data_IF_405288652416
#
_entry.id   IF_405288652416
#
_cell.length_a   1.000
_cell.length_b   1.000
_cell.length_c   1.000
_cell.angle_alpha   90.00
_cell.angle_beta   90.00
_cell.angle_gamma   90.00
#
_symmetry.space_group_name_H-M   'P 1'
#
loop_
_entity.id
_entity.type
_entity.pdbx_description
1 polymer ?
#
# COMPACT_ATOMS: atom_id res chain seq x y z
N UNK A 1 31.30 -11.89 34.28
CA UNK A 1 30.44 -13.00 34.53
C UNK A 1 30.96 -13.33 36.17
N UNK A 2 32.34 -13.89 36.33
CA UNK A 2 32.60 -13.71 37.87
C UNK A 2 32.84 -12.63 38.88
N UNK A 3 33.64 -11.09 37.99
CA UNK A 3 33.14 -9.91 38.90
C UNK A 3 31.49 -9.69 39.14
N UNK A 4 30.53 -9.87 37.76
CA UNK A 4 29.18 -9.57 38.67
C UNK A 4 28.85 -10.56 39.64
N UNK A 5 29.06 -11.97 39.95
CA UNK A 5 28.42 -12.95 40.96
C UNK A 5 29.29 -13.09 41.65
N UNK A 6 29.81 -12.28 42.75
CA UNK A 6 31.32 -12.46 43.72
C UNK A 6 30.39 -13.80 44.68
N UNK A 7 29.78 -14.33 44.73
CA UNK A 7 29.11 -15.31 46.30
C UNK A 7 28.89 -16.47 45.13
N UNK A 8 28.79 -16.17 43.63
CA UNK A 8 28.35 -17.82 42.57
C UNK A 8 29.51 -18.51 42.49
N UNK A 9 29.12 -20.27 43.50
CA UNK A 9 30.16 -21.42 43.01
C UNK A 9 30.47 -21.19 41.47
N UNK A 10 30.73 -22.14 41.28
CA UNK A 10 31.05 -22.18 39.71
C UNK A 10 31.66 -23.75 39.68
N UNK A 11 30.40 -24.91 38.95
CA UNK A 11 30.44 -26.30 39.00
C UNK A 11 30.75 -26.70 37.59
N UNK A 12 31.03 -27.34 36.91
CA UNK A 12 32.85 -27.50 37.34
C UNK A 12 33.34 -26.33 37.38
N UNK A 13 34.51 -26.25 38.12
CA UNK A 13 35.58 -25.26 38.56
C UNK A 13 36.18 -24.58 37.15
N UNK A 14 35.62 -23.66 36.79
CA UNK A 14 36.36 -23.10 35.61
C UNK A 14 37.86 -22.01 35.71
N UNK A 15 39.15 -22.75 35.48
CA UNK A 15 39.94 -22.07 35.96
C UNK A 15 40.16 -20.50 34.92
N UNK A 16 40.68 -19.34 35.18
CA UNK A 16 40.39 -18.61 34.31
C UNK A 16 42.08 -18.44 33.47
N UNK A 17 42.41 -18.42 32.30
CA UNK A 17 43.74 -18.21 32.19
C UNK A 17 44.75 -16.81 32.33
N UNK A 18 45.71 -17.46 32.81
CA UNK A 18 46.82 -16.37 33.50
C UNK A 18 46.51 -14.88 32.21
N UNK A 19 46.62 -14.67 31.02
CA UNK A 19 46.30 -13.41 30.57
C UNK A 19 45.09 -13.19 31.08
N UNK A 20 43.97 -13.17 31.47
CA UNK A 20 42.62 -12.75 32.17
C UNK A 20 42.80 -12.18 33.74
N UNK A 21 43.95 -13.31 34.16
CA UNK A 21 43.86 -13.20 35.47
C UNK A 21 44.68 -11.44 35.77
N UNK A 22 45.34 -10.70 35.20
CA UNK A 22 46.28 -9.77 35.07
C UNK A 22 45.10 -8.47 34.98
N UNK A 23 43.86 -8.35 34.28
CA UNK A 23 42.64 -7.54 34.53
C UNK A 23 41.92 -7.29 34.93
N UNK A 24 41.49 -7.17 36.28
CA UNK A 24 40.66 -6.82 37.16
C UNK A 24 39.62 -5.66 37.00
N UNK A 25 38.85 -6.35 36.14
CA UNK A 25 37.35 -6.05 35.57
C UNK A 25 36.99 -5.27 36.87
N UNK A 26 36.59 -4.10 36.94
CA UNK A 26 35.08 -3.44 37.91
C UNK A 26 33.76 -4.10 37.68
N UNK A 27 32.91 -4.61 39.01
CA UNK A 27 31.91 -5.00 38.45
C UNK A 27 30.80 -4.72 37.29
N UNK A 28 30.86 -3.22 37.54
CA UNK A 28 29.98 -2.15 36.86
C UNK A 28 30.65 -2.52 35.18
N UNK A 29 31.69 -2.49 35.35
CA UNK A 29 32.33 -2.30 33.73
C UNK A 29 32.24 -4.27 32.76
N UNK A 30 32.12 -4.83 33.66
CA UNK A 30 31.21 -6.29 33.55
C UNK A 30 29.99 -6.21 32.95
N UNK A 31 29.24 -5.71 34.09
CA UNK A 31 28.03 -5.48 33.55
C UNK A 31 27.50 -4.81 32.70
N UNK A 32 28.20 -3.75 32.05
CA UNK A 32 28.34 -2.89 31.11
C UNK A 32 28.42 -3.92 29.55
N UNK A 33 29.41 -4.74 29.52
CA UNK A 33 29.85 -5.75 28.84
C UNK A 33 28.85 -6.97 28.63
N UNK A 34 28.60 -7.88 30.09
CA UNK A 34 27.56 -8.53 29.41
C UNK A 34 26.12 -8.00 28.76
N UNK A 35 25.69 -6.99 28.82
CA UNK A 35 24.60 -6.29 28.83
C UNK A 35 24.63 -5.98 27.37
N UNK A 36 25.85 -5.14 27.15
CA UNK A 36 26.04 -5.12 25.68
C UNK A 36 26.54 -6.64 24.85
N UNK A 37 26.81 -7.56 24.94
CA UNK A 37 27.20 -8.79 24.41
C UNK A 37 25.39 -9.28 24.05
N UNK A 38 24.77 -9.38 25.28
CA UNK A 38 23.35 -9.35 25.16
C UNK A 38 22.18 -8.95 24.23
N UNK A 39 22.49 -7.37 23.97
CA UNK A 39 21.96 -6.68 23.76
C UNK A 39 22.24 -6.82 21.76
N UNK A 40 22.71 -7.05 21.03
CA UNK A 40 23.34 -7.93 20.03
C UNK A 40 22.61 -8.85 19.55
N UNK A 41 21.81 -9.73 20.10
CA UNK A 41 20.72 -10.80 20.50
C UNK A 41 19.74 -10.80 20.64
N UNK A 42 19.24 -9.35 21.48
CA UNK A 42 18.13 -9.42 22.14
C UNK A 42 17.59 -7.79 21.21
N UNK A 43 16.24 -8.49 20.61
CA UNK A 43 15.25 -7.10 20.20
C UNK A 43 14.86 -6.15 21.21
N UNK A 44 14.03 -5.12 21.45
CA UNK A 44 13.43 -4.31 22.17
C UNK A 44 12.93 -5.10 23.78
N UNK A 45 13.66 -4.44 24.73
CA UNK A 45 13.89 -5.36 25.67
C UNK A 45 13.57 -4.06 26.72
N UNK A 46 13.13 -4.58 27.97
CA UNK A 46 12.89 -3.48 29.32
C UNK A 46 14.06 -3.97 30.45
N UNK A 47 14.25 -3.00 31.20
CA UNK A 47 15.17 -3.24 32.24
C UNK A 47 14.50 -4.29 33.03
N UNK A 48 13.20 -4.51 33.44
CA UNK A 48 13.12 -5.85 34.34
C UNK A 48 13.20 -7.31 33.52
N UNK A 49 12.95 -6.88 32.14
CA UNK A 49 13.48 -8.13 31.48
C UNK A 49 15.14 -8.55 31.62
N UNK A 50 16.06 -7.77 31.76
CA UNK A 50 17.34 -7.92 31.80
C UNK A 50 17.62 -7.89 33.10
N UNK A 51 17.27 -7.62 34.54
CA UNK A 51 16.91 -7.32 35.47
C UNK A 51 17.03 -8.72 35.97
N UNK A 52 15.51 -9.73 35.76
CA UNK A 52 15.21 -10.63 35.79
C UNK A 52 15.84 -12.19 35.47
N UNK A 53 16.65 -11.98 33.82
CA UNK A 53 17.36 -12.78 33.46
C UNK A 53 18.73 -12.93 33.62
N UNK A 54 19.21 -11.81 34.26
CA UNK A 54 20.47 -11.86 34.65
C UNK A 54 20.28 -12.06 36.39
N UNK A 55 19.69 -11.56 37.28
CA UNK A 55 19.83 -11.63 38.63
C UNK A 55 20.37 -10.54 39.43
N UNK A 56 20.47 -9.37 38.52
CA UNK A 56 20.89 -8.56 39.27
C UNK A 56 20.20 -7.44 39.63
N UNK A 57 20.15 -6.31 40.18
CA UNK A 57 19.61 -5.48 40.58
C UNK A 57 19.01 -4.46 39.43
N UNK A 58 17.59 -3.49 38.93
CA UNK A 58 17.05 -2.68 38.11
C UNK A 58 17.97 -1.47 38.02
N UNK A 59 18.28 -0.89 39.28
CA UNK A 59 18.86 -0.15 39.32
C UNK A 59 20.67 0.28 38.39
N UNK A 60 21.17 -1.56 38.76
CA UNK A 60 22.42 -1.34 38.18
C UNK A 60 22.46 -2.13 36.51
N UNK A 61 21.45 -2.54 35.89
CA UNK A 61 20.99 -2.47 34.92
C UNK A 61 20.95 -1.09 33.95
N UNK A 62 19.78 -0.12 34.46
CA UNK A 62 19.60 0.94 34.20
C UNK A 62 21.26 2.07 34.03
N UNK A 63 22.08 1.64 35.16
CA UNK A 63 23.21 2.49 35.02
C UNK A 63 24.07 1.92 34.24
N UNK A 64 24.17 0.45 33.61
CA UNK A 64 25.06 0.14 32.16
C UNK A 64 24.15 0.30 31.19
N UNK A 65 22.79 0.71 30.92
CA UNK A 65 21.90 1.04 30.00
C UNK A 65 22.34 2.39 29.67
N UNK A 66 22.34 3.30 30.74
CA UNK A 66 22.74 4.79 30.70
C UNK A 66 24.53 4.93 29.70
N UNK A 67 25.00 4.11 30.45
CA UNK A 67 26.72 3.86 29.58
C UNK A 67 26.57 3.51 28.24
N UNK A 68 26.27 2.53 28.40
CA UNK A 68 25.61 2.37 26.74
C UNK A 68 25.13 3.27 25.74
N UNK A 69 24.17 3.62 26.21
CA UNK A 69 23.28 5.30 25.57
C UNK A 69 24.48 6.42 24.91
N UNK A 70 24.99 6.82 26.50
CA UNK A 70 26.09 7.46 26.27
C UNK A 70 27.15 7.47 25.14
N UNK A 71 27.39 6.06 24.82
CA UNK A 71 28.47 5.67 23.68
C UNK A 71 27.65 5.60 22.45
N UNK A 72 26.29 5.11 22.82
CA UNK A 72 25.48 5.88 21.17
C UNK A 72 25.10 3.85 20.68
N UNK A 73 25.33 3.15 21.33
CA UNK A 73 25.48 1.54 21.49
C UNK A 73 23.84 1.03 21.29
N UNK A 74 23.27 2.20 22.25
CA UNK A 74 21.82 1.62 22.26
C UNK A 74 20.60 2.25 21.97
N UNK A 75 19.45 2.02 21.87
CA UNK A 75 18.43 3.81 21.85
C UNK A 75 17.42 3.02 23.06
N UNK A 76 16.72 4.16 23.44
CA UNK A 76 15.41 4.03 24.44
C UNK A 76 14.43 4.64 23.88
N UNK A 77 13.28 4.16 23.72
CA UNK A 77 12.14 4.66 23.43
C UNK A 77 10.75 3.44 23.30
N UNK A 78 10.09 3.13 22.69
CA UNK A 78 8.91 2.71 22.55
C UNK A 78 8.90 1.50 21.53
N UNK A 79 9.30 0.36 20.95
CA UNK A 79 9.49 0.07 19.42
C UNK A 79 8.58 -1.49 19.42
N UNK A 80 7.79 -1.61 20.64
CA UNK A 80 6.91 -2.86 20.35
C UNK A 80 5.52 -1.65 20.25
N UNK A 81 4.75 -2.00 18.88
CA UNK A 81 3.47 -1.49 19.23
C UNK A 81 2.25 -2.33 20.13
N UNK A 82 1.71 -1.33 20.94
CA UNK A 82 0.32 -1.21 21.88
C UNK A 82 1.52 -1.75 23.58
N UNK A 83 2.68 -1.38 23.58
CA UNK A 83 3.83 -1.35 24.74
C UNK A 83 3.84 -0.18 24.68
N UNK A 84 3.25 0.52 25.98
CA UNK A 84 3.53 1.74 26.39
C UNK A 84 4.91 1.56 27.54
N UNK A 85 5.57 0.87 28.02
CA UNK A 85 7.07 0.80 28.92
C UNK A 85 8.07 0.87 28.36
N UNK A 86 8.58 1.30 28.53
CA UNK A 86 10.68 2.83 27.66
C UNK A 86 11.00 0.80 27.16
N UNK A 87 10.91 0.88 26.45
CA UNK A 87 12.46 -0.56 26.03
C UNK A 87 13.58 0.36 25.36
N UNK A 88 14.78 -0.17 25.54
CA UNK A 88 16.25 -0.93 25.16
C UNK A 88 16.43 -0.93 23.51
N UNK A 89 16.91 -0.99 22.84
CA UNK A 89 17.76 -1.70 22.00
C UNK A 89 19.28 -1.10 20.97
N UNK A 90 19.66 -2.43 20.96
CA UNK A 90 21.04 -2.16 20.14
C UNK A 90 20.85 -1.43 18.81
N UNK A 91 21.04 -0.60 18.38
CA UNK A 91 20.91 0.63 17.10
C UNK A 91 21.22 -0.46 15.73
N UNK A 92 22.30 -0.72 15.79
CA UNK A 92 22.20 -1.56 13.77
C UNK A 92 21.70 -2.76 14.06
N UNK A 93 20.54 -3.56 15.38
CA UNK A 93 19.81 -4.81 15.11
C UNK A 93 18.47 -3.82 15.16
N UNK A 94 17.92 -2.58 15.41
CA UNK A 94 16.64 -2.09 15.22
C UNK A 94 17.10 -1.80 14.07
N UNK A 95 18.12 -0.76 13.35
CA UNK A 95 17.94 -0.73 12.13
C UNK A 95 17.77 -1.90 10.74
N UNK A 96 18.45 -2.88 10.98
CA UNK A 96 18.57 -4.03 10.22
C UNK A 96 17.21 -4.70 10.70
N UNK A 97 16.19 -4.66 11.31
CA UNK A 97 14.77 -4.86 11.30
C UNK A 97 14.16 -4.23 10.94
N UNK A 98 14.38 -2.98 11.20
CA UNK A 98 13.38 -1.70 10.54
C UNK A 98 13.57 -1.79 8.73
N UNK A 99 15.24 -2.04 8.33
CA UNK A 99 15.27 -2.10 6.76
C UNK A 99 14.49 -3.97 6.37
N UNK A 100 14.89 -5.10 7.30
CA UNK A 100 13.81 -6.13 6.43
C UNK A 100 12.39 -5.66 6.61
N UNK A 101 12.05 -4.98 7.34
CA UNK A 101 10.65 -5.02 7.81
C UNK A 101 10.22 -3.88 6.00
N UNK A 102 10.66 -2.40 5.70
CA UNK A 102 10.65 -2.22 5.06
C UNK A 102 11.32 -2.54 3.34
N UNK A 103 11.71 -3.44 3.30
CA UNK A 103 12.35 -4.17 2.28
C UNK A 103 11.51 -5.05 1.85
N UNK A 104 10.35 -6.18 2.72
CA UNK A 104 9.46 -6.89 2.59
C UNK A 104 8.33 -6.15 2.42
N UNK A 105 7.91 -5.19 2.87
CA UNK A 105 6.87 -3.97 2.21
C UNK A 105 7.21 -3.93 1.45
N UNK A 106 8.23 -3.51 0.95
CA UNK A 106 8.74 -2.83 -0.81
C UNK A 106 8.34 -4.16 -1.52
N UNK A 107 8.97 -5.00 -1.48
CA UNK A 107 8.66 -6.03 -2.36
C UNK A 107 7.36 -6.11 -2.21
N UNK A 108 6.55 -6.32 -1.52
CA UNK A 108 5.02 -6.31 -1.67
C UNK A 108 4.02 -5.19 -2.62
N UNK A 109 5.02 -4.21 -2.77
CA UNK A 109 4.81 -3.09 -3.86
C UNK A 109 5.62 -2.98 -5.22
N UNK A 110 6.27 -3.80 -5.28
CA UNK A 110 7.09 -3.59 -6.68
C UNK A 110 6.76 -2.83 -7.56
N UNK A 111 6.87 -2.23 -8.64
CA UNK A 111 6.26 -1.69 -9.62
C UNK A 111 6.73 -3.22 -10.77
N UNK A 112 5.59 -3.24 -11.55
CA UNK A 112 5.22 -4.67 -12.70
C UNK A 112 5.70 -3.52 -14.07
N UNK A 113 6.28 -4.42 -14.84
CA UNK A 113 6.59 -3.72 -15.68
C UNK A 113 5.94 -2.76 -16.86
N UNK A 114 6.38 -1.99 -17.36
CA UNK A 114 5.08 -1.34 -17.93
C UNK A 114 4.19 -2.17 -19.36
N UNK A 115 4.96 -3.29 -19.96
CA UNK A 115 4.14 -4.40 -20.76
C UNK A 115 3.49 -4.83 -19.51
N UNK A 116 3.61 -5.41 -18.15
CA UNK A 116 2.73 -6.28 -17.46
C UNK A 116 1.27 -5.30 -17.12
N UNK A 117 1.81 -3.92 -17.01
CA UNK A 117 0.51 -2.87 -16.64
C UNK A 117 -0.32 -2.52 -18.15
N UNK A 118 0.15 -2.96 -19.45
CA UNK A 118 -0.17 -2.13 -20.42
C UNK A 118 -1.25 -3.89 -20.92
N UNK A 119 -0.73 -5.08 -20.33
CA UNK A 119 -1.80 -6.51 -20.69
C UNK A 119 -2.61 -6.29 -19.69
N UNK A 120 -2.32 -5.87 -18.72
CA UNK A 120 -3.46 -6.27 -17.52
C UNK A 120 -4.48 -4.86 -17.79
N UNK A 121 -4.14 -3.53 -18.17
CA UNK A 121 -4.86 -2.61 -19.05
C UNK A 121 -5.86 -2.93 -19.71
N UNK A 122 -5.30 -3.63 -21.07
CA UNK A 122 -6.24 -4.08 -22.11
C UNK A 122 -7.27 -5.18 -21.71
N UNK A 123 -6.75 -5.90 -20.88
CA UNK A 123 -7.55 -7.28 -20.35
C UNK A 123 -8.48 -6.43 -19.31
N UNK A 124 -8.59 -5.82 -18.58
CA UNK A 124 -9.26 -5.06 -17.68
C UNK A 124 -10.55 -4.12 -18.32
N UNK A 125 -9.50 -3.19 -19.94
CA UNK A 125 -10.73 -2.76 -20.62
C UNK A 125 -11.51 -3.68 -21.42
N UNK A 126 -11.66 -4.55 -21.30
CA UNK A 126 -12.05 -6.05 -22.48
C UNK A 126 -11.79 -5.83 -23.97
N UNK A 127 -10.54 -4.94 -24.24
CA UNK A 127 -10.12 -4.96 -25.50
C UNK A 127 -9.21 -5.84 -26.13
N UNK A 128 -8.63 -6.44 -25.19
CA UNK A 128 -8.09 -7.73 -25.45
C UNK A 128 -8.18 -9.17 -25.35
N UNK A 129 -9.64 -9.34 -25.11
CA UNK A 129 -9.99 -10.74 -24.76
C UNK A 129 -10.58 -10.94 -25.83
N UNK A 130 -9.79 -12.46 -26.42
CA UNK A 130 -10.51 -13.28 -28.01
C UNK A 130 -11.81 -13.41 -28.15
N UNK A 131 -12.69 -13.95 -26.50
CA UNK A 131 -14.05 -13.86 -26.10
C UNK A 131 -14.17 -12.73 -25.19
N UNK A 132 -14.93 -11.91 -26.12
CA UNK A 132 -16.03 -10.47 -26.17
C UNK A 132 -17.14 -10.72 -25.54
N UNK A 133 -17.55 -10.12 -24.44
CA UNK A 133 -19.00 -10.51 -24.13
C UNK A 133 -20.24 -10.31 -25.48
N UNK A 134 -21.56 -10.10 -24.99
CA UNK A 134 -22.37 -9.78 -26.06
C UNK A 134 -23.86 -10.05 -25.52
N UNK A 135 -24.41 -9.12 -26.08
CA UNK A 135 -25.98 -8.66 -25.22
C UNK A 135 -25.76 -7.38 -24.81
N UNK A 136 -27.02 -7.08 -24.66
CA UNK A 136 -27.59 -5.89 -23.28
C UNK A 136 -26.86 -5.48 -22.42
N UNK A 137 -26.66 -6.74 -21.15
CA UNK A 137 -25.68 -6.79 -19.92
C UNK A 137 -24.43 -6.75 -20.49
N UNK A 138 -23.96 -7.40 -21.38
CA UNK A 138 -22.41 -7.05 -21.85
C UNK A 138 -22.35 -5.33 -22.12
N UNK A 139 -22.88 -4.69 -22.51
CA UNK A 139 -23.14 -3.09 -22.81
C UNK A 139 -23.48 -2.62 -21.19
N UNK A 140 -24.70 -2.96 -20.51
CA UNK A 140 -24.18 -2.90 -19.24
C UNK A 140 -23.10 -2.63 -18.68
N UNK A 141 -22.21 -3.63 -18.61
CA UNK A 141 -21.20 -3.86 -17.71
C UNK A 141 -19.84 -2.70 -18.44
N UNK A 142 -19.68 -2.76 -19.44
CA UNK A 142 -19.19 -1.65 -20.21
C UNK A 142 -19.04 -0.07 -19.90
N UNK A 143 -20.82 0.07 -19.56
CA UNK A 143 -21.13 1.39 -19.49
C UNK A 143 -20.99 1.42 -17.86
N UNK A 144 -20.61 0.16 -16.71
CA UNK A 144 -20.27 0.49 -15.70
C UNK A 144 -19.41 0.84 -15.47
N UNK A 145 -18.14 0.41 -16.48
CA UNK A 145 -16.88 0.44 -16.23
C UNK A 145 -16.32 1.74 -16.90
N UNK A 146 -16.86 2.51 -18.00
CA UNK A 146 -16.83 3.96 -18.52
C UNK A 146 -17.73 4.96 -18.07
N UNK A 147 -18.28 4.70 -16.55
CA UNK A 147 -18.84 5.45 -15.94
C UNK A 147 -18.05 7.11 -15.78
N UNK A 148 -18.75 7.77 -16.26
CA UNK A 148 -17.92 9.02 -15.93
C UNK A 148 -17.04 9.52 -16.93
N UNK A 149 -16.52 8.58 -18.26
CA UNK A 149 -15.49 8.75 -19.09
C UNK A 149 -16.43 9.95 -20.21
N UNK A 150 -15.29 10.83 -20.77
CA UNK A 150 -15.97 11.60 -21.80
C UNK A 150 -15.34 11.11 -23.15
N UNK A 151 -16.20 11.19 -24.05
CA UNK A 151 -15.74 10.72 -25.55
C UNK A 151 -16.54 11.19 -26.66
N UNK A 152 -15.69 11.72 -27.82
CA UNK A 152 -16.80 11.83 -28.83
C UNK A 152 -18.50 11.53 -29.29
N UNK A 153 -18.95 12.27 -28.98
CA UNK A 153 -20.52 11.18 -29.72
C UNK A 153 -20.25 10.24 -30.56
N UNK A 154 -19.74 10.35 -31.52
CA UNK A 154 -19.69 9.28 -32.73
C UNK A 154 -18.72 8.08 -32.77
N UNK A 155 -17.87 8.05 -31.49
CA UNK A 155 -17.26 7.06 -31.16
C UNK A 155 -17.56 6.37 -30.23
N UNK A 156 -18.36 6.69 -29.34
CA UNK A 156 -19.31 5.66 -28.32
C UNK A 156 -19.19 4.11 -28.87
N UNK A 157 -20.05 3.89 -29.93
CA UNK A 157 -20.88 3.24 -30.67
C UNK A 157 -19.96 2.49 -31.49
N UNK A 158 -18.96 3.30 -32.58
CA UNK A 158 -18.31 3.00 -33.49
C UNK A 158 -17.28 2.60 -33.09
N UNK A 159 -16.37 2.78 -32.23
CA UNK A 159 -15.17 2.36 -31.48
C UNK A 159 -15.16 2.23 -30.45
N UNK A 160 -15.46 2.55 -29.34
CA UNK A 160 -15.51 1.91 -28.14
C UNK A 160 -16.27 0.89 -27.47
N UNK A 161 -18.25 0.58 -27.97
CA UNK A 161 -18.52 -0.06 -27.53
C UNK A 161 -18.37 -1.62 -28.40
N UNK A 162 -17.74 -1.15 -29.86
CA UNK A 162 -17.61 -2.35 -31.24
C UNK A 162 -16.62 -3.08 -30.95
N UNK A 163 -15.43 -2.23 -30.09
CA UNK A 163 -14.19 -3.03 -29.82
C UNK A 163 -14.10 -4.05 -28.33
N UNK A 164 -15.30 -3.49 -27.51
CA UNK A 164 -15.54 -4.09 -26.20
C UNK A 164 -16.59 -5.22 -26.10
N UNK A 165 -17.12 -5.16 -27.23
CA UNK A 165 -18.48 -6.03 -27.27
C UNK A 165 -18.97 -6.65 -28.49
N UNK A 166 -18.54 -7.85 -28.75
CA UNK A 166 -19.10 -9.10 -29.81
C UNK A 166 -20.22 -8.32 -30.73
N UNK A 167 -20.67 -8.69 -31.95
CA UNK A 167 -21.80 -8.00 -32.87
C UNK A 167 -22.63 -6.90 -32.30
N UNK A 168 -21.96 -6.13 -31.90
CA UNK A 168 -22.84 -4.77 -31.16
C UNK A 168 -23.75 -4.66 -31.66
N UNK A 169 -24.95 -4.30 -31.36
CA UNK A 169 -26.27 -3.55 -32.19
C UNK A 169 -26.67 -2.50 -31.43
N UNK A 170 -27.03 -1.51 -32.33
CA UNK A 170 -27.34 -0.29 -31.76
C UNK A 170 -28.66 -0.31 -30.39
N UNK A 171 -29.43 -1.24 -30.99
CA UNK A 171 -30.65 -1.28 -30.19
C UNK A 171 -30.37 -1.65 -29.16
N UNK A 172 -29.57 -2.21 -28.15
CA UNK A 172 -29.18 -2.27 -26.86
C UNK A 172 -29.09 -1.02 -26.71
N UNK A 173 -28.63 -0.16 -27.45
CA UNK A 173 -28.50 1.60 -26.51
C UNK A 173 -29.25 2.18 -26.40
N UNK A 174 -30.27 1.47 -27.03
CA UNK A 174 -31.84 2.64 -27.76
C UNK A 174 -32.42 1.65 -26.47
N UNK A 175 -32.61 0.22 -26.02
CA UNK A 175 -33.26 -0.31 -24.93
C UNK A 175 -32.66 0.05 -23.08
N UNK A 176 -31.63 0.20 -23.81
CA UNK A 176 -30.87 0.96 -21.81
C UNK A 176 -31.67 2.68 -21.81
N UNK A 177 -31.88 3.33 -22.72
CA UNK A 177 -32.01 4.83 -22.95
C UNK A 177 -33.58 4.50 -22.38
N UNK A 178 -34.46 3.84 -23.56
CA UNK A 178 -35.54 4.06 -23.44
C UNK A 178 -35.84 3.13 -22.06
N UNK A 179 -35.19 2.23 -21.64
CA UNK A 179 -35.71 1.77 -20.15
C UNK A 179 -35.46 2.99 -18.75
N UNK A 180 -34.72 4.33 -19.56
CA UNK A 180 -33.97 5.15 -18.27
C UNK A 180 -32.94 4.23 -18.00
N UNK A 181 -32.30 3.20 -17.89
CA UNK A 181 -31.57 2.84 -17.36
C UNK A 181 -29.92 3.54 -17.40
N UNK A 182 -29.76 4.01 -18.47
CA UNK A 182 -28.50 4.71 -19.12
C UNK A 182 -28.92 6.12 -19.53
N UNK A 183 -28.29 7.42 -19.27
CA UNK A 183 -28.28 8.47 -19.56
C UNK A 183 -27.27 9.16 -20.32
N UNK A 184 -27.46 9.73 -21.16
CA UNK A 184 -26.44 10.59 -21.86
C UNK A 184 -26.62 12.15 -21.45
N UNK A 185 -25.52 12.77 -21.67
CA UNK A 185 -25.09 14.01 -21.23
C UNK A 185 -23.61 14.90 -21.38
N UNK A 186 -23.93 16.49 -21.14
CA UNK A 186 -22.40 17.09 -20.76
C UNK A 186 -22.76 17.58 -19.48
N UNK A 187 -21.90 16.80 -18.09
CA UNK A 187 -21.84 16.60 -17.17
C UNK A 187 -20.75 18.03 -16.53
N UNK A 188 -19.42 18.42 -16.92
CA UNK A 188 -18.59 18.76 -17.24
C UNK A 188 -18.84 20.37 -17.46
N UNK A 189 -19.26 21.09 -16.44
CA UNK A 189 -18.72 22.62 -16.59
C UNK A 189 -17.90 23.20 -17.47
N UNK A 190 -17.84 23.12 -18.56
CA UNK A 190 -17.24 23.99 -19.36
C UNK A 190 -17.37 25.73 -18.77
N UNK A 191 -16.55 26.48 -18.81
CA UNK A 191 -16.35 27.91 -18.92
C UNK A 191 -17.66 28.32 -20.04
N UNK A 192 -18.84 28.06 -20.03
CA UNK A 192 -20.00 28.43 -21.19
C UNK A 192 -20.65 29.73 -20.63
N UNK A 193 -20.41 30.66 -20.60
CA UNK A 193 -20.67 32.00 -20.25
C UNK A 193 -22.41 32.05 -20.41
N UNK A 194 -23.19 31.42 -19.97
CA UNK A 194 -25.07 31.39 -20.26
C UNK A 194 -25.58 30.85 -21.51
N UNK A 195 -24.92 31.11 -22.20
CA UNK A 195 -25.16 30.41 -23.73
C UNK A 195 -26.20 29.11 -23.72
N UNK A 196 -26.86 28.76 -24.50
CA UNK A 196 -27.98 27.99 -25.45
C UNK A 196 -26.51 27.01 -25.09
N UNK A 197 -26.96 25.33 -24.50
CA UNK A 197 -25.99 24.47 -25.24
C UNK A 197 -26.16 24.08 -26.70
N UNK A 198 -25.80 24.01 -27.80
CA UNK A 198 -25.81 24.05 -28.86
C UNK A 198 -26.48 22.28 -29.15
N UNK A 199 -26.64 21.86 -29.84
CA UNK A 199 -26.91 20.31 -30.61
C UNK A 199 -25.68 19.74 -30.13
N UNK A 200 -25.70 18.52 -29.39
CA UNK A 200 -24.40 17.60 -29.97
C UNK A 200 -24.01 16.92 -31.46
N UNK A 201 -22.77 17.56 -31.79
CA UNK A 201 -21.97 17.52 -33.65
C UNK A 201 -21.25 16.01 -33.22
N UNK A 202 -20.91 15.47 -34.14
CA UNK A 202 -20.40 14.05 -34.08
C UNK A 202 -19.39 14.17 -33.18
N UNK A 203 -18.62 15.65 -33.26
CA UNK A 203 -17.26 15.67 -32.93
C UNK A 203 -17.45 16.17 -31.24
N UNK A 204 -18.64 16.24 -30.82
CA UNK A 204 -19.04 16.60 -29.51
C UNK A 204 -19.23 15.70 -28.15
N UNK A 205 -18.03 16.33 -27.26
CA UNK A 205 -18.25 15.07 -26.28
C UNK A 205 -18.86 14.59 -25.17
N UNK A 206 -19.76 13.38 -25.00
CA UNK A 206 -20.61 13.34 -24.57
C UNK A 206 -20.37 12.00 -23.28
N UNK A 207 -20.68 11.84 -22.02
CA UNK A 207 -20.67 11.14 -21.47
C UNK A 207 -21.98 10.33 -20.91
N UNK A 208 -21.74 8.77 -21.02
CA UNK A 208 -23.06 8.11 -20.64
C UNK A 208 -22.55 8.15 -19.05
N UNK A 209 -23.84 7.67 -18.32
CA UNK A 209 -23.96 7.57 -17.00
C UNK A 209 -24.81 6.58 -16.87
N UNK A 210 -25.11 6.02 -15.79
CA UNK A 210 -26.62 5.62 -14.82
C UNK A 210 -27.22 6.53 -14.28
N UNK A 211 -28.81 6.31 -14.94
CA UNK A 211 -29.42 7.01 -14.16
C UNK A 211 -29.49 7.11 -12.49
N UNK A 212 -29.44 5.97 -11.51
CA UNK A 212 -29.32 6.30 -10.52
C UNK A 212 -28.32 7.18 -10.11
N UNK A 213 -27.19 7.31 -10.32
CA UNK A 213 -25.93 8.40 -10.30
C UNK A 213 -25.88 9.76 -11.08
N UNK A 214 -26.97 9.71 -11.79
CA UNK A 214 -26.87 10.97 -12.71
C UNK A 214 -27.68 12.33 -11.73
N UNK A 215 -27.33 12.64 -10.63
CA UNK A 215 -27.41 13.38 -9.03
C UNK A 215 -25.84 13.68 -8.70
N UNK A 216 -25.34 12.13 -9.16
CA UNK A 216 -23.73 13.12 -8.57
C UNK A 216 -22.90 13.65 -9.76
N UNK A 217 -23.51 12.85 -10.95
CA UNK A 217 -22.43 13.56 -12.28
C UNK A 217 -22.99 14.81 -12.39
N UNK A 218 -24.65 15.57 -12.43
CA UNK A 218 -25.21 16.53 -12.00
C UNK A 218 -24.29 17.78 -11.35
N UNK A 219 -23.87 17.52 -10.26
CA UNK A 219 -23.28 17.89 -9.11
C UNK A 219 -21.91 18.64 -9.40
N UNK A 220 -21.53 17.65 -10.27
CA UNK A 220 -19.54 17.19 -10.15
C UNK A 220 -19.16 18.92 -10.43
N UNK A 221 -20.02 19.53 -11.30
CA UNK A 221 -19.63 20.91 -12.34
C UNK A 221 -20.09 21.89 -11.21
N UNK A 222 -20.56 21.74 -9.57
CA UNK A 222 -20.61 22.63 -8.90
C UNK A 222 -19.70 21.97 -7.81
N UNK A 223 -18.91 21.28 -7.67
CA UNK A 223 -18.27 21.15 -6.35
C UNK A 223 -16.73 22.05 -6.63
N UNK A 224 -16.41 23.13 -5.40
CA UNK A 224 -15.30 23.96 -5.49
C UNK A 224 -13.91 23.17 -5.72
N UNK A 225 -12.91 23.77 -6.39
CA UNK A 225 -11.54 23.17 -6.28
C UNK A 225 -11.33 23.28 -4.78
N UNK A 226 -11.31 22.48 -4.28
CA UNK A 226 -10.61 22.38 -2.90
C UNK A 226 -8.97 21.83 -3.17
N UNK A 227 -8.02 22.34 -2.86
CA UNK A 227 -6.48 22.27 -2.85
C UNK A 227 -5.83 20.73 -2.62
N UNK A 228 -5.28 20.50 -3.81
CA UNK A 228 -4.74 18.97 -3.68
C UNK A 228 -3.78 19.15 -4.50
N UNK A 229 -2.99 19.95 -4.26
CA UNK A 229 -1.68 20.88 -4.79
C UNK A 229 -0.39 19.60 -5.99
N UNK A 230 -0.59 18.48 -5.39
CA UNK A 230 0.26 17.55 -6.17
C UNK A 230 -0.67 16.63 -7.34
N UNK A 231 -1.49 16.46 -7.83
CA UNK A 231 -2.21 15.79 -9.00
C UNK A 231 -2.63 16.36 -9.91
N UNK A 232 -2.88 15.96 -11.02
CA UNK A 232 -3.59 16.55 -12.74
C UNK A 232 -4.62 16.99 -12.31
N UNK A 233 -5.34 18.24 -12.91
CA UNK A 233 -6.98 18.22 -12.55
C UNK A 233 -7.54 17.64 -13.31
N UNK A 234 -7.79 16.49 -13.92
CA UNK A 234 -8.61 15.44 -14.11
C UNK A 234 -8.33 14.37 -13.24
N UNK A 235 -7.83 14.00 -12.35
CA UNK A 235 -7.36 13.00 -11.15
C UNK A 235 -7.57 13.49 -10.18
N UNK A 236 -7.34 14.63 -9.75
CA UNK A 236 -8.03 15.27 -8.71
C UNK A 236 -9.36 15.10 -8.31
N UNK A 237 -10.20 15.31 -9.71
CA UNK A 237 -11.76 15.36 -9.03
C UNK A 237 -12.76 14.11 -9.24
N UNK A 238 -11.77 13.30 -10.31
CA UNK A 238 -11.92 11.58 -10.18
C UNK A 238 -11.53 11.03 -8.71
N UNK A 239 -10.89 11.35 -8.18
CA UNK A 239 -10.24 10.79 -6.97
C UNK A 239 -11.22 11.18 -5.74
N UNK A 240 -11.51 12.75 -5.78
CA UNK A 240 -12.25 13.06 -4.90
C UNK A 240 -14.14 12.79 -4.60
N UNK A 241 -13.98 12.10 -6.19
CA UNK A 241 -15.66 11.43 -6.03
C UNK A 241 -16.26 10.15 -5.90
N UNK A 242 -14.33 9.37 -6.40
CA UNK A 242 -14.59 7.71 -6.10
C UNK A 242 -14.13 7.29 -4.72
N UNK A 243 -13.29 7.99 -4.12
CA UNK A 243 -12.51 7.47 -2.78
C UNK A 243 -14.02 6.87 -2.30
N UNK A 244 -14.76 8.04 -1.65
CA UNK A 244 -15.90 7.70 -0.71
C UNK A 244 -16.63 6.55 -0.64
N UNK A 245 -16.63 6.28 -2.48
CA UNK A 245 -17.80 5.09 -2.53
C UNK A 245 -17.58 3.88 -2.53
N UNK A 246 -16.23 3.67 -2.55
CA UNK A 246 -15.54 2.12 -2.81
C UNK A 246 -15.95 1.53 -3.57
N UNK A 247 -15.89 1.86 -4.91
CA UNK A 247 -16.17 1.47 -6.00
C UNK A 247 -15.14 1.43 -7.10
N UNK A 248 -14.19 1.43 -6.32
CA UNK A 248 -12.70 1.38 -7.19
C UNK A 248 -12.52 -0.54 -7.88
N UNK A 249 -13.64 -0.30 -9.02
CA UNK A 249 -13.26 -1.83 -9.43
C UNK A 249 -11.99 -2.29 -10.25
N UNK A 250 -11.62 -1.22 -10.55
CA UNK A 250 -9.98 -1.15 -11.17
C UNK A 250 -9.25 -1.30 -9.63
N UNK A 251 -8.55 -0.63 -8.77
CA UNK A 251 -7.95 -1.11 -7.67
C UNK A 251 -8.53 -2.07 -7.27
N UNK A 252 -9.71 -2.73 -6.77
CA UNK A 252 -10.22 -4.22 -6.62
C UNK A 252 -10.08 -5.10 -7.37
N UNK A 253 -9.92 -5.09 -8.54
CA UNK A 253 -9.11 -5.93 -10.06
C UNK A 253 -8.08 -5.95 -9.46
N UNK A 254 -7.17 -5.05 -9.49
CA UNK A 254 -5.73 -4.71 -9.65
C UNK A 254 -5.29 -5.99 -8.33
N UNK A 255 -5.82 -5.16 -7.47
CA UNK A 255 -5.37 -6.12 -5.73
C UNK A 255 -5.72 -7.50 -6.25
N UNK A 256 -6.59 -7.95 -6.64
CA UNK A 256 -7.27 -9.22 -6.56
C UNK A 256 -6.05 -10.44 -7.81
N UNK A 257 -6.05 -9.41 -8.84
CA UNK A 257 -5.08 -10.10 -9.18
C UNK A 257 -3.68 -10.10 -9.03
N UNK A 258 -3.11 -9.24 -8.27
CA UNK A 258 -1.61 -9.19 -7.85
C UNK A 258 -2.30 -10.57 -6.42
N UNK A 259 -3.01 -10.94 -5.99
CA UNK A 259 -2.88 -11.58 -4.81
C UNK A 259 -3.05 -13.30 -5.52
N UNK A 260 -4.32 -13.04 -6.99
CA UNK A 260 -4.54 -14.48 -7.41
C UNK A 260 -2.91 -14.79 -7.90
N UNK A 261 -2.04 -13.76 -8.28
CA UNK A 261 -0.59 -14.37 -8.31
C UNK A 261 0.48 -14.32 -7.75
N UNK A 262 -0.46 -14.75 -6.51
CA UNK A 262 0.11 -15.21 -4.93
C UNK A 262 1.31 -16.52 -5.54
N UNK A 263 2.16 -16.42 -6.55
CA UNK A 263 3.28 -17.70 -6.32
C UNK A 263 4.09 -17.77 -6.98
N UNK A 264 5.24 -17.64 -6.53
CA UNK A 264 6.17 -18.33 -7.05
C UNK A 264 6.07 -18.97 -8.31
N UNK A 265 5.50 -18.75 -9.58
CA UNK A 265 5.64 -19.08 -10.69
C UNK A 265 7.17 -19.10 -11.75
N UNK A 266 7.72 -20.06 -11.31
CA UNK A 266 8.24 -20.30 -12.66
C UNK A 266 7.64 -20.79 -13.59
N UNK A 267 7.97 -19.49 -14.28
CA UNK A 267 6.77 -19.45 -15.62
C UNK A 267 7.40 -19.97 -16.50
N UNK A 268 5.83 -21.00 -17.25
CA UNK A 268 6.45 -22.20 -18.29
C UNK A 268 6.77 -21.52 -19.69
N UNK A 269 7.31 -20.85 -19.76
CA UNK A 269 7.52 -19.75 -21.31
C UNK A 269 8.82 -19.50 -21.03
N UNK A 270 10.06 -20.03 -20.73
CA UNK A 270 11.48 -20.15 -20.80
C UNK A 270 11.85 -21.70 -21.62
N UNK A 271 11.18 -22.02 -22.89
CA UNK A 271 11.33 -23.24 -23.79
C UNK A 271 10.04 -22.99 -25.01
N UNK A 272 10.56 -21.47 -25.74
CA UNK A 272 10.72 -21.04 -26.77
C UNK A 272 11.54 -20.37 -27.68
#
# INVERSE_FOLDING_TARGET
>A
MISTYNEASLNPKIEIPERLKEKSVSKEEALVEIIRSRLEALGPVTVDQISETLGVSSSEVDQALLKLEGEGFVFRGNFTPGFDELEWCERRLLARVNKYTLTKLRREIEPVSASDFMRFLFSWQGVSSDEKPEGVEALRGVLDQLEGFEAPAASWERDIFSSRIKNYDHTWMDTLCLSGSAVWGRFRTGNTNGGKKSSPIKTTPITIVKRTNLDIWKNIGKTPENNLEDLSHSVKKSFLILFPQKKHRFLKKLFRDQNASGQKRKLPWLNL
#
